data_IF_276993643946
#
_entry.id   IF_276993643946
#
_cell.length_a   1.000
_cell.length_b   1.000
_cell.length_c   1.000
_cell.angle_alpha   90.00
_cell.angle_beta   90.00
_cell.angle_gamma   90.00
#
_symmetry.space_group_name_H-M   'P 1'
#
loop_
_entity.id
_entity.type
_entity.pdbx_description
1 polymer ?
#
# COMPACT_ATOMS: atom_id res chain seq x y z
N UNK A 1 -5.14 23.76 -2.13
CA UNK A 1 -6.06 23.46 -0.69
C UNK A 1 -6.41 22.46 -0.61
N UNK A 2 -6.90 21.39 -1.39
CA UNK A 2 -7.42 19.48 -1.21
C UNK A 2 -5.95 19.13 -1.20
N UNK A 3 -4.63 19.38 -1.36
CA UNK A 3 -3.73 18.03 -0.79
C UNK A 3 -2.76 18.96 0.33
N UNK A 4 -2.96 20.41 0.58
CA UNK A 4 -2.36 20.32 2.26
C UNK A 4 -2.82 19.42 2.95
N UNK A 5 -4.38 19.61 2.83
CA UNK A 5 -5.28 18.73 3.68
C UNK A 5 -4.69 17.57 4.12
N UNK A 6 -5.00 16.69 3.03
CA UNK A 6 -4.56 15.32 3.12
C UNK A 6 -3.23 15.18 3.02
N UNK A 7 -2.01 16.03 2.87
CA UNK A 7 -0.95 15.80 3.72
C UNK A 7 -0.79 16.33 5.01
N UNK A 8 -1.43 17.12 5.47
CA UNK A 8 -1.76 17.05 7.35
C UNK A 8 -2.83 16.05 7.86
N UNK A 9 -3.55 15.81 7.32
CA UNK A 9 -4.30 14.27 7.82
C UNK A 9 -3.10 13.10 7.73
N UNK A 10 -2.31 13.10 6.14
CA UNK A 10 -1.52 12.39 6.60
C UNK A 10 -0.56 11.90 7.71
N UNK A 11 0.07 13.62 7.75
CA UNK A 11 0.95 13.17 9.01
C UNK A 11 0.39 13.17 10.36
N UNK A 12 -0.85 13.90 10.57
CA UNK A 12 -1.37 13.38 11.58
C UNK A 12 -1.79 11.87 12.00
N UNK A 13 -2.45 11.40 11.07
CA UNK A 13 -2.58 9.96 11.30
C UNK A 13 -1.25 8.79 11.30
N UNK A 14 -0.29 9.13 10.50
CA UNK A 14 0.74 8.55 10.67
C UNK A 14 1.54 8.54 12.04
N UNK A 15 1.33 9.64 12.91
CA UNK A 15 1.94 10.52 13.76
C UNK A 15 1.06 9.73 15.28
N UNK A 16 -0.07 9.39 14.95
CA UNK A 16 -1.27 9.48 15.58
C UNK A 16 -1.40 7.61 16.11
N UNK A 17 -1.71 6.80 14.75
CA UNK A 17 -2.07 5.22 14.37
C UNK A 17 -0.83 4.65 14.29
N UNK A 18 0.35 5.48 13.42
CA UNK A 18 1.41 4.32 13.04
C UNK A 18 1.04 3.79 11.58
N UNK A 19 1.49 2.73 11.18
CA UNK A 19 1.50 2.16 10.32
C UNK A 19 1.44 0.45 11.04
N UNK A 20 0.30 -0.06 10.66
CA UNK A 20 0.04 -1.50 11.09
C UNK A 20 0.85 -2.49 9.93
N UNK A 21 2.44 -3.03 10.24
CA UNK A 21 2.98 -3.91 10.00
C UNK A 21 2.63 -5.68 9.63
N UNK A 22 2.28 -6.55 8.55
CA UNK A 22 1.82 -7.85 8.37
C UNK A 22 3.26 -8.43 9.56
N UNK A 23 2.81 -9.49 9.64
CA UNK A 23 3.83 -10.46 10.28
C UNK A 23 4.85 -11.14 9.68
N UNK A 24 4.92 -10.80 7.99
CA UNK A 24 6.06 -10.83 7.07
C UNK A 24 7.44 -9.95 7.82
N UNK A 25 6.82 -8.28 8.20
CA UNK A 25 7.74 -7.85 8.63
C UNK A 25 8.41 -7.82 9.89
N UNK A 26 7.05 -8.30 10.86
CA UNK A 26 7.16 -8.07 11.98
C UNK A 26 7.89 -9.61 12.86
N UNK A 27 7.51 -10.77 11.96
CA UNK A 27 7.40 -11.92 12.35
C UNK A 27 6.11 -12.18 13.12
N UNK A 28 5.70 -13.62 13.20
CA UNK A 28 4.44 -13.74 13.80
C UNK A 28 3.99 -14.61 13.74
N UNK A 29 2.76 -15.42 14.09
CA UNK A 29 1.70 -15.92 13.39
C UNK A 29 0.63 -15.81 13.01
N UNK A 30 0.05 -15.88 11.89
CA UNK A 30 -1.54 -15.70 10.77
C UNK A 30 -2.20 -17.38 11.44
N UNK A 31 -3.42 -17.22 11.67
CA UNK A 31 -4.97 -17.84 11.44
C UNK A 31 -5.99 -17.34 10.96
N UNK A 32 -5.87 -18.05 9.38
CA UNK A 32 -6.58 -17.57 9.01
C UNK A 32 -8.30 -18.84 9.01
N UNK A 33 -9.36 -18.25 9.53
CA UNK A 33 -10.93 -19.36 9.55
C UNK A 33 -12.09 -18.88 8.31
N UNK A 34 -12.30 -19.51 8.29
CA UNK A 34 -13.64 -18.89 6.87
C UNK A 34 -14.84 -19.96 7.53
N UNK A 35 -15.58 -18.74 8.25
CA UNK A 35 -17.21 -19.00 9.03
C UNK A 35 -18.22 -17.75 8.89
N UNK A 36 -18.78 -17.72 8.51
CA UNK A 36 -19.59 -17.08 8.33
C UNK A 36 -20.50 -16.72 10.13
N UNK A 37 -20.36 -15.50 10.06
CA UNK A 37 -20.73 -15.01 11.45
C UNK A 37 -20.47 -15.01 12.40
N UNK A 38 -18.48 -15.34 12.42
CA UNK A 38 -17.03 -15.42 13.59
C UNK A 38 -17.21 -13.82 13.76
N UNK A 39 -16.97 -13.89 14.91
CA UNK A 39 -16.82 -12.29 15.62
C UNK A 39 -15.43 -12.45 16.32
N UNK A 40 -14.73 -11.29 16.01
CA UNK A 40 -13.68 -10.88 16.88
C UNK A 40 -13.65 -11.28 18.63
N UNK A 41 -14.89 -11.33 19.64
CA UNK A 41 -14.43 -11.85 20.48
C UNK A 41 -14.13 -13.15 20.66
N UNK A 42 -14.96 -13.98 19.93
CA UNK A 42 -15.08 -15.71 19.92
C UNK A 42 -13.10 -15.79 19.65
N UNK A 43 -13.01 -15.14 18.53
CA UNK A 43 -11.59 -15.41 17.87
C UNK A 43 -10.36 -15.27 19.14
N UNK A 44 -10.49 -13.70 19.83
CA UNK A 44 -9.80 -13.47 20.65
C UNK A 44 -9.99 -14.27 22.04
N UNK A 45 -11.03 -14.94 22.60
CA UNK A 45 -11.48 -15.84 23.79
C UNK A 45 -10.62 -17.45 23.42
N UNK A 46 -10.89 -17.86 21.96
CA UNK A 46 -9.94 -18.79 21.54
C UNK A 46 -8.63 -19.16 21.64
N UNK A 47 -7.90 -17.81 21.14
CA UNK A 47 -6.41 -17.20 21.58
C UNK A 47 -5.77 -17.62 22.68
N UNK A 48 -6.23 -17.29 23.93
CA UNK A 48 -6.71 -16.61 25.54
C UNK A 48 -6.82 -17.98 26.10
N UNK A 49 -7.65 -18.59 25.28
CA UNK A 49 -7.41 -20.09 25.70
C UNK A 49 -6.61 -21.29 25.38
N UNK A 50 -5.88 -20.74 24.53
CA UNK A 50 -4.60 -21.56 23.73
C UNK A 50 -3.62 -21.07 25.11
N UNK A 51 -3.51 -19.98 25.84
CA UNK A 51 -2.37 -19.78 26.47
C UNK A 51 -1.57 -18.98 25.62
N UNK A 52 -1.92 -18.13 25.22
CA UNK A 52 -1.19 -17.07 23.97
C UNK A 52 -1.38 -15.49 24.92
N UNK A 53 -0.55 -15.06 25.63
CA UNK A 53 -1.05 -13.88 26.27
C UNK A 53 0.33 -13.00 25.60
N UNK A 54 0.49 -13.02 24.54
CA UNK A 54 0.94 -11.80 23.43
C UNK A 54 0.02 -10.87 23.36
N UNK A 55 0.47 -9.93 21.66
CA UNK A 55 0.00 -8.87 21.32
C UNK A 55 -1.34 -10.02 20.42
N UNK A 56 -2.64 -9.96 20.54
CA UNK A 56 -3.46 -10.73 19.15
C UNK A 56 -4.16 -9.87 18.63
N UNK A 57 -3.68 -9.61 17.08
CA UNK A 57 -4.76 -8.88 16.23
C UNK A 57 -5.55 -9.40 15.39
N UNK A 58 -7.09 -9.05 16.07
CA UNK A 58 -8.31 -9.66 14.56
C UNK A 58 -8.56 -8.98 13.99
N UNK A 59 -9.02 -9.57 12.95
CA UNK A 59 -9.26 -8.69 11.73
C UNK A 59 -10.41 -9.71 10.75
N UNK A 60 -11.79 -9.35 10.18
CA UNK A 60 -12.98 -10.02 9.64
C UNK A 60 -12.40 -9.18 8.10
N UNK A 61 -12.06 -10.20 7.75
CA UNK A 61 -11.81 -10.33 6.02
C UNK A 61 -13.54 -10.51 5.08
N UNK A 62 -13.94 -9.80 4.68
CA UNK A 62 -15.13 -9.73 3.86
C UNK A 62 -16.43 -10.45 5.16
N UNK A 63 -17.30 -10.84 5.00
CA UNK A 63 -18.51 -11.57 5.84
C UNK A 63 -18.14 -12.70 6.49
N UNK A 64 -17.84 -13.86 5.83
CA UNK A 64 -17.58 -15.16 6.30
C UNK A 64 -15.87 -15.53 6.81
N UNK A 65 -14.65 -14.59 6.75
CA UNK A 65 -13.66 -15.00 7.45
C UNK A 65 -12.92 -13.92 8.62
N UNK A 66 -12.31 -14.74 9.24
CA UNK A 66 -11.68 -13.89 10.44
C UNK A 66 -10.15 -14.54 10.52
N UNK A 67 -9.12 -13.36 10.39
CA UNK A 67 -7.90 -13.54 10.32
C UNK A 67 -7.60 -12.86 11.67
N UNK A 68 -6.56 -13.94 12.44
CA UNK A 68 -6.23 -13.72 13.69
C UNK A 68 -4.73 -13.64 13.63
N UNK A 69 -3.95 -12.85 13.88
CA UNK A 69 -2.53 -12.53 13.98
C UNK A 69 -1.89 -12.47 15.41
N UNK A 70 -0.77 -13.43 16.10
CA UNK A 70 0.09 -13.03 17.33
C UNK A 70 1.61 -12.74 16.74
N UNK A 71 2.35 -12.62 18.14
CA UNK A 71 3.15 -13.09 17.97
C UNK A 71 4.07 -13.91 17.71
N UNK A 72 4.57 -14.71 17.06
CA UNK A 72 5.93 -15.85 17.00
C UNK A 72 5.38 -16.71 17.92
N UNK A 73 4.90 -17.78 17.66
CA UNK A 73 4.04 -19.22 18.22
C UNK A 73 5.44 -20.04 18.18
N UNK A 74 5.67 -21.14 19.52
CA UNK A 74 6.00 -22.35 19.22
C UNK A 74 5.50 -23.10 18.18
N UNK A 75 5.47 -24.55 17.61
CA UNK A 75 4.54 -25.18 17.26
C UNK A 75 3.65 -25.68 18.26
N UNK A 76 4.01 -25.97 19.02
CA UNK A 76 3.10 -26.76 20.57
C UNK A 76 1.97 -25.36 20.63
N UNK A 77 2.26 -24.14 20.77
CA UNK A 77 1.46 -23.09 20.76
C UNK A 77 0.74 -22.98 19.83
N UNK A 78 1.20 -22.95 18.38
CA UNK A 78 0.61 -22.99 17.46
C UNK A 78 -0.64 -24.00 16.75
N UNK A 79 -0.05 -25.45 17.29
CA UNK A 79 -1.32 -26.45 17.87
C UNK A 79 -2.40 -25.97 18.66
N UNK A 80 -1.99 -25.86 19.33
CA UNK A 80 -2.87 -25.51 20.55
C UNK A 80 -4.18 -23.98 20.26
N UNK A 81 -3.61 -22.96 19.33
CA UNK A 81 -4.17 -21.95 18.83
C UNK A 81 -5.38 -22.48 17.69
N UNK A 82 -4.63 -23.76 17.45
CA UNK A 82 -5.33 -24.37 15.73
C UNK A 82 -6.95 -24.94 16.49
N UNK A 83 -6.35 -25.79 17.53
CA UNK A 83 -7.26 -26.32 18.20
C UNK A 83 -8.34 -26.03 18.75
N UNK A 84 -8.05 -24.84 19.15
CA UNK A 84 -8.97 -23.84 20.31
C UNK A 84 -9.75 -23.02 19.28
N UNK A 85 -9.52 -22.74 18.28
CA UNK A 85 -10.03 -21.91 16.74
C UNK A 85 -10.86 -22.96 16.14
N UNK A 86 -10.57 -24.58 15.73
CA UNK A 86 -11.18 -25.72 15.54
C UNK A 86 -12.54 -25.45 16.06
N UNK A 87 -12.19 -25.84 17.61
CA UNK A 87 -13.75 -26.32 18.24
C UNK A 87 -14.65 -25.05 18.58
N UNK A 88 -14.01 -23.44 18.67
CA UNK A 88 -14.68 -22.58 18.88
C UNK A 88 -15.58 -22.09 17.68
N UNK A 89 -15.28 -22.58 16.61
CA UNK A 89 -15.89 -21.57 15.20
C UNK A 89 -16.67 -22.97 14.68
N UNK A 90 -16.22 -24.50 14.99
CA UNK A 90 -16.70 -25.35 14.54
C UNK A 90 -16.74 -25.81 13.76
N UNK A 91 -14.64 -25.82 13.16
CA UNK A 91 -14.31 -26.05 11.41
C UNK A 91 -13.15 -27.17 11.95
N UNK A 92 -12.82 -27.81 10.64
CA UNK A 92 -11.91 -29.14 11.02
C UNK A 92 -10.77 -28.01 11.05
N UNK A 93 -9.32 -28.44 12.02
CA UNK A 93 -7.67 -27.83 11.98
C UNK A 93 -7.68 -27.58 10.53
N UNK A 94 -7.46 -28.86 9.34
CA UNK A 94 -7.08 -28.28 8.12
C UNK A 94 -7.71 -27.26 7.57
N UNK A 95 -8.62 -26.74 7.66
CA UNK A 95 -9.56 -25.84 7.27
C UNK A 95 -8.64 -24.58 7.71
N UNK A 96 -8.02 -24.75 8.34
CA UNK A 96 -7.14 -23.33 9.40
C UNK A 96 -6.15 -22.99 8.63
N UNK A 97 -6.44 -21.91 7.58
CA UNK A 97 -4.64 -21.48 6.66
C UNK A 97 -3.95 -20.99 8.44
N UNK A 98 -2.85 -21.40 7.76
CA UNK A 98 -1.94 -20.72 8.81
C UNK A 98 -0.39 -20.99 8.56
N UNK A 99 -0.06 -19.34 8.50
CA UNK A 99 0.84 -19.05 8.55
C UNK A 99 2.06 -18.49 9.51
N UNK A 100 3.02 -19.10 9.75
CA UNK A 100 4.03 -18.58 10.73
C UNK A 100 5.69 -18.07 9.97
N UNK A 101 5.95 -16.96 10.41
CA UNK A 101 7.41 -16.26 10.47
C UNK A 101 7.96 -16.04 11.41
N UNK A 102 9.12 -16.54 11.24
CA UNK A 102 10.02 -16.43 12.38
C UNK A 102 10.92 -15.00 12.27
N UNK A 103 10.96 -14.05 13.72
CA UNK A 103 11.40 -13.06 13.71
C UNK A 103 12.91 -12.81 13.08
N UNK A 104 13.44 -13.52 12.59
CA UNK A 104 15.14 -13.13 11.67
C UNK A 104 14.55 -13.10 10.19
N UNK A 105 13.75 -13.77 9.79
CA UNK A 105 13.36 -13.73 8.54
C UNK A 105 12.13 -12.75 8.19
N UNK A 106 11.41 -12.28 9.32
CA UNK A 106 11.01 -10.77 9.14
C UNK A 106 11.72 -9.53 9.46
N UNK A 107 12.58 -9.74 9.64
CA UNK A 107 14.04 -8.64 9.11
C UNK A 107 14.53 -8.35 8.58
N UNK A 108 14.59 -9.83 7.63
CA UNK A 108 15.06 -9.94 6.57
C UNK A 108 14.71 -9.43 5.25
N UNK A 109 13.22 -9.83 5.24
CA UNK A 109 12.28 -9.04 4.13
C UNK A 109 12.20 -7.88 4.59
N UNK A 110 12.11 -7.21 5.67
CA UNK A 110 12.24 -5.77 6.11
C UNK A 110 13.18 -5.04 5.35
N UNK A 111 14.34 -5.38 5.61
CA UNK A 111 15.73 -5.64 4.89
C UNK A 111 15.67 -5.03 3.07
N UNK A 112 15.35 -6.60 2.89
CA UNK A 112 15.27 -6.34 1.48
C UNK A 112 14.48 -5.53 1.01
N UNK A 113 13.28 -5.13 1.31
CA UNK A 113 12.08 -4.37 1.07
C UNK A 113 12.17 -2.40 0.68
N UNK A 114 13.46 -2.58 1.95
CA UNK A 114 13.89 -1.37 2.48
C UNK A 114 14.99 -0.67 1.01
N UNK A 115 15.54 -1.53 0.61
CA UNK A 115 16.85 -1.47 -0.08
C UNK A 115 16.19 -1.52 -1.34
N UNK A 116 15.24 -2.50 -1.45
CA UNK A 116 14.04 -2.47 -3.02
C UNK A 116 13.15 -1.01 -3.29
N UNK A 117 13.24 -0.47 -1.94
CA UNK A 117 12.28 0.76 -2.44
C UNK A 117 13.26 2.24 -2.36
N UNK A 118 14.19 1.87 -1.79
CA UNK A 118 15.51 2.98 -1.87
C UNK A 118 16.17 3.20 -3.49
N UNK A 119 16.43 1.79 -3.71
CA UNK A 119 17.37 1.55 -5.43
C UNK A 119 16.34 1.37 -6.31
N UNK A 120 14.84 1.47 -6.04
CA UNK A 120 13.92 2.27 -7.18
C UNK A 120 13.66 3.66 -7.24
N UNK A 121 13.50 4.17 -6.02
CA UNK A 121 13.91 5.53 -6.12
C UNK A 121 15.02 6.33 -6.16
N UNK A 122 16.25 5.96 -6.11
CA UNK A 122 17.32 6.27 -6.27
C UNK A 122 17.58 6.59 -8.41
N UNK A 123 16.85 5.22 -8.84
CA UNK A 123 16.88 4.98 -10.02
C UNK A 123 16.08 5.85 -11.03
N UNK A 124 14.60 6.34 -10.35
CA UNK A 124 13.59 7.00 -10.63
C UNK A 124 14.37 8.55 -10.65
N UNK A 125 15.07 8.74 -9.22
CA UNK A 125 16.03 10.06 -9.39
C UNK A 125 16.73 10.31 -10.06
N UNK A 126 17.32 9.70 -11.22
CA UNK A 126 18.60 9.82 -11.56
C UNK A 126 18.04 9.96 -12.76
N UNK A 127 16.65 8.91 -13.16
CA UNK A 127 15.96 8.60 -14.91
C UNK A 127 15.95 10.57 -14.71
N UNK A 128 14.96 10.80 -13.68
CA UNK A 128 14.50 12.81 -14.03
C UNK A 128 15.05 13.47 -14.04
N UNK A 129 16.44 13.28 -13.53
CA UNK A 129 17.81 14.30 -13.55
C UNK A 129 18.35 14.25 -15.01
N UNK A 130 18.17 13.19 -15.33
CA UNK A 130 19.03 12.76 -16.61
C UNK A 130 17.99 13.26 -18.10
N UNK A 131 16.50 12.88 -17.68
CA UNK A 131 15.57 13.06 -18.64
C UNK A 131 15.10 14.61 -18.87
N UNK A 132 15.03 15.57 -17.67
CA UNK A 132 14.66 16.58 -17.58
C UNK A 132 15.52 18.10 -17.32
N UNK A 133 15.31 19.29 -17.23
CA UNK A 133 16.25 19.96 -16.58
C UNK A 133 15.86 20.07 -15.05
N UNK A 134 16.84 20.73 -14.34
CA UNK A 134 17.37 20.74 -13.01
C UNK A 134 15.67 20.91 -12.29
N UNK A 135 15.19 21.96 -12.95
CA UNK A 135 14.11 22.70 -12.06
C UNK A 135 12.98 21.69 -12.06
N UNK A 136 12.95 20.98 -13.62
CA UNK A 136 11.47 20.10 -13.73
C UNK A 136 11.64 18.56 -12.85
N UNK A 137 12.70 18.38 -12.64
CA UNK A 137 13.38 17.17 -11.99
C UNK A 137 12.93 17.51 -10.45
N UNK A 138 13.54 18.51 -10.00
CA UNK A 138 13.49 18.78 -8.56
C UNK A 138 11.64 18.64 -8.62
N UNK A 139 11.19 18.99 -8.89
CA UNK A 139 9.96 19.41 -9.12
C UNK A 139 8.98 17.82 -9.09
N UNK A 140 9.70 16.95 -10.21
CA UNK A 140 9.26 15.63 -10.23
C UNK A 140 9.06 14.90 -8.94
N UNK A 141 10.72 14.62 -7.96
CA UNK A 141 10.99 14.63 -7.59
C UNK A 141 9.92 14.87 -5.91
N UNK A 142 9.58 15.89 -5.97
CA UNK A 142 8.27 16.55 -4.57
C UNK A 142 7.15 15.99 -5.04
N UNK A 143 6.70 16.00 -6.39
CA UNK A 143 5.53 14.91 -6.66
C UNK A 143 5.64 13.74 -6.05
N UNK A 144 6.81 12.54 -6.28
CA UNK A 144 6.87 11.41 -5.91
C UNK A 144 6.90 11.37 -4.31
N UNK A 145 7.45 12.23 -3.84
CA UNK A 145 7.50 12.70 -2.15
C UNK A 145 5.97 12.43 -1.76
N UNK A 146 5.23 13.16 -2.28
CA UNK A 146 3.80 14.07 -1.69
C UNK A 146 3.07 12.88 -2.63
N UNK A 147 3.32 11.88 -3.06
CA UNK A 147 2.43 10.76 -3.59
C UNK A 147 2.49 9.34 -2.41
N UNK A 148 3.75 9.18 -2.58
CA UNK A 148 4.40 8.29 -0.93
C UNK A 148 3.60 8.63 -0.45
N UNK A 149 3.91 10.14 0.09
CA UNK A 149 3.75 10.57 1.55
C UNK A 149 1.81 10.59 1.92
N UNK A 150 0.88 10.76 0.63
CA UNK A 150 -0.18 10.41 0.78
C UNK A 150 -0.62 9.29 1.31
N UNK A 151 -0.08 8.34 -0.14
CA UNK A 151 -0.33 6.96 -0.09
C UNK A 151 -0.19 5.98 1.63
N UNK A 152 1.35 6.44 2.32
CA UNK A 152 1.54 5.54 3.44
C UNK A 152 0.44 6.33 4.12
N UNK A 153 -0.32 7.64 4.31
CA UNK A 153 -1.19 8.22 5.39
C UNK A 153 -2.51 7.37 4.96
N UNK A 154 -2.61 7.26 3.43
CA UNK A 154 -4.25 6.62 4.23
C UNK A 154 -4.10 5.15 4.21
N UNK A 155 -2.93 4.64 4.24
CA UNK A 155 -2.65 2.94 4.63
C UNK A 155 -2.80 3.31 6.32
N UNK A 156 -2.20 4.57 7.01
CA UNK A 156 -2.05 4.89 8.33
C UNK A 156 -3.79 5.16 8.47
N UNK A 157 -4.51 5.93 8.22
CA UNK A 157 -6.08 5.87 8.23
C UNK A 157 -7.00 4.99 8.56
N UNK A 158 -6.70 4.26 7.23
CA UNK A 158 -7.72 3.55 6.95
C UNK A 158 -7.55 2.17 8.09
N UNK A 159 -6.02 1.71 8.38
CA UNK A 159 -5.62 0.79 9.06
C UNK A 159 -4.97 -0.18 8.52
N UNK A 160 -5.25 -0.10 7.50
CA UNK A 160 -4.51 -1.19 6.13
C UNK A 160 -3.05 -1.88 6.70
N UNK A 161 -2.93 -3.18 6.87
CA UNK A 161 -1.49 -4.44 6.97
C UNK A 161 -0.99 -3.58 6.03
N UNK A 162 -0.17 -3.13 6.32
CA UNK A 162 1.62 -3.18 5.38
C UNK A 162 2.15 -4.61 5.31
N UNK A 163 1.88 -5.29 4.11
CA UNK A 163 2.67 -6.80 3.07
C UNK A 163 4.16 -6.51 2.36
N UNK A 164 4.92 -7.29 1.99
CA UNK A 164 5.42 -6.93 0.90
C UNK A 164 4.32 -7.36 -0.53
N UNK A 165 3.39 -7.69 -0.85
CA UNK A 165 2.48 -7.42 -1.97
C UNK A 165 2.03 -5.81 -1.65
N UNK A 166 2.18 -5.26 -0.41
CA UNK A 166 1.50 -3.43 -0.73
C UNK A 166 2.63 -2.97 -0.91
N UNK A 167 4.07 -3.96 -0.48
CA UNK A 167 4.75 -2.75 -1.31
C UNK A 167 5.16 -2.56 -2.83
N UNK A 168 5.34 -4.05 -3.21
CA UNK A 168 5.10 -4.17 -4.81
C UNK A 168 3.44 -3.29 -5.40
N UNK A 169 2.71 -3.23 -4.71
CA UNK A 169 1.58 -2.42 -4.86
C UNK A 169 1.67 -1.26 -5.24
N UNK A 170 3.00 -0.30 -3.77
CA UNK A 170 3.04 0.98 -3.62
C UNK A 170 4.03 1.43 -5.43
N UNK A 171 4.75 0.40 -5.70
CA UNK A 171 5.73 0.57 -6.60
C UNK A 171 5.28 0.90 -7.86
N UNK A 172 3.95 0.25 -8.14
CA UNK A 172 3.12 0.05 -8.99
C UNK A 172 2.55 1.23 -9.24
N UNK A 173 1.78 1.83 -8.37
CA UNK A 173 1.20 2.96 -8.55
C UNK A 173 2.00 4.14 -8.68
N UNK A 174 3.37 4.36 -7.83
CA UNK A 174 4.44 5.42 -8.16
C UNK A 174 4.66 5.48 -9.93
N UNK A 175 4.98 4.02 -10.15
CA UNK A 175 5.34 3.93 -12.00
C UNK A 175 4.31 5.11 -12.68
N UNK A 176 3.02 4.66 -12.34
CA UNK A 176 1.74 5.19 -13.05
C UNK A 176 1.96 6.32 -12.69
N UNK A 177 2.19 6.89 -11.68
CA UNK A 177 1.80 8.79 -11.17
C UNK A 177 3.52 9.39 -12.08
N UNK A 178 4.15 8.52 -12.01
CA UNK A 178 5.51 9.50 -12.35
C UNK A 178 5.41 9.25 -14.07
N UNK A 179 4.95 8.30 -14.82
CA UNK A 179 4.20 8.27 -15.88
C UNK A 179 3.73 9.00 -16.25
N UNK A 180 2.44 9.83 -15.71
CA UNK A 180 1.77 10.74 -15.83
C UNK A 180 2.24 11.85 -15.67
N UNK A 181 3.47 12.50 -14.87
CA UNK A 181 3.98 13.22 -14.40
C UNK A 181 5.26 13.67 -15.76
N UNK A 182 5.79 12.75 -15.89
CA UNK A 182 6.73 12.60 -17.44
C UNK A 182 5.94 12.83 -18.74
N UNK A 183 4.70 12.72 -18.76
CA UNK A 183 3.82 13.08 -20.12
C UNK A 183 3.37 14.68 -20.04
N UNK A 184 3.16 15.11 -18.54
CA UNK A 184 2.89 16.62 -18.64
C UNK A 184 4.16 17.34 -18.62
N UNK A 185 5.40 16.75 -18.39
CA UNK A 185 6.84 17.75 -18.11
C UNK A 185 7.32 17.96 -19.57
N UNK A 186 6.86 17.08 -20.52
CA UNK A 186 7.35 16.49 -21.93
C UNK A 186 6.47 17.66 -22.42
N UNK A 187 5.49 17.57 -22.24
CA UNK A 187 4.39 18.44 -22.79
C UNK A 187 5.06 20.39 -22.78
N UNK A 188 5.09 20.26 -20.88
CA UNK A 188 5.52 21.49 -20.51
C UNK A 188 6.86 22.14 -21.39
N UNK A 189 7.31 21.20 -21.70
CA UNK A 189 9.18 21.55 -22.24
C UNK A 189 9.00 21.75 -23.55
N UNK A 190 7.59 21.28 -24.34
CA UNK A 190 7.36 21.36 -25.64
C UNK A 190 7.04 23.12 -25.73
N UNK A 191 5.99 23.17 -25.25
CA UNK A 191 5.21 24.52 -25.09
C UNK A 191 6.52 25.32 -24.87
N UNK A 192 7.36 25.51 -23.84
CA UNK A 192 7.91 26.51 -23.05
C UNK A 192 9.32 26.69 -24.30
N UNK A 193 9.33 26.09 -25.20
CA UNK A 193 10.53 25.45 -26.54
C UNK A 193 10.08 27.03 -26.96
N UNK A 194 8.66 26.98 -27.18
CA UNK A 194 8.44 28.03 -28.71
C UNK A 194 8.27 29.49 -27.64
N UNK A 195 7.89 29.44 -26.77
CA UNK A 195 8.79 30.74 -25.61
C UNK A 195 9.65 31.59 -26.21
N UNK A 196 10.89 31.00 -26.29
CA UNK A 196 11.89 31.03 -25.92
C UNK A 196 12.42 31.97 -27.72
N UNK A 197 11.25 31.44 -28.55
CA UNK A 197 11.76 31.87 -29.63
C UNK A 197 10.60 32.82 -30.18
N UNK A 198 9.74 32.86 -29.79
CA UNK A 198 8.63 33.63 -30.11
C UNK A 198 8.41 34.66 -29.23
N UNK A 199 8.67 34.67 -27.69
CA UNK A 199 8.20 35.97 -26.97
C UNK A 199 7.01 36.18 -26.84
N UNK A 200 5.88 35.38 -27.36
CA UNK A 200 4.60 35.94 -27.49
C UNK A 200 3.94 35.34 -25.81
N UNK A 201 4.37 34.32 -25.11
CA UNK A 201 3.57 34.06 -24.31
C UNK A 201 4.49 33.79 -22.51
N UNK A 202 3.80 33.20 -22.04
CA UNK A 202 4.86 33.48 -20.20
C UNK A 202 4.78 32.10 -19.87
N UNK A 203 5.76 31.73 -18.93
CA UNK A 203 6.24 29.77 -18.55
C UNK A 203 5.04 29.91 -18.34
N UNK A 204 4.12 30.15 -17.66
CA UNK A 204 2.96 29.78 -16.71
C UNK A 204 1.83 29.70 -17.72
N UNK A 205 1.63 30.40 -18.64
CA UNK A 205 0.67 30.15 -19.64
C UNK A 205 0.89 29.36 -20.52
N UNK A 206 2.42 29.00 -20.83
CA UNK A 206 2.63 27.51 -21.47
C UNK A 206 2.54 26.34 -20.08
N UNK A 207 2.68 26.19 -19.48
CA UNK A 207 2.39 25.32 -18.79
C UNK A 207 1.18 25.22 -18.27
N UNK A 208 0.31 26.12 -18.17
CA UNK A 208 -1.23 25.68 -18.09
C UNK A 208 -1.76 24.78 -19.24
N UNK A 209 -1.74 25.72 -20.70
CA UNK A 209 -1.52 25.20 -21.91
C UNK A 209 -1.38 23.33 -21.75
N UNK A 210 0.05 23.28 -21.41
CA UNK A 210 0.42 21.57 -21.62
C UNK A 210 -0.68 20.82 -20.95
N UNK A 211 -0.73 21.42 -19.47
CA UNK A 211 -1.66 20.82 -18.49
C UNK A 211 -3.06 19.87 -19.29
N UNK A 212 -3.49 21.55 -19.45
CA UNK A 212 -4.70 21.48 -20.29
C UNK A 212 -4.66 20.21 -21.65
N UNK A 213 -3.63 20.34 -22.10
CA UNK A 213 -3.88 19.12 -23.47
C UNK A 213 -3.51 17.80 -23.15
N UNK A 214 -2.62 17.66 -21.65
CA UNK A 214 -2.49 16.37 -21.23
C UNK A 214 -3.28 16.09 -20.46
N UNK A 215 -4.95 16.48 -19.88
CA UNK A 215 -5.83 16.53 -18.86
C UNK A 215 -6.56 14.97 -19.40
N UNK A 216 -6.81 14.98 -20.72
CA UNK A 216 -7.60 13.65 -20.99
C UNK A 216 -7.04 12.55 -21.04
N UNK A 217 -5.75 12.95 -21.69
CA UNK A 217 -5.30 11.30 -21.50
C UNK A 217 -4.67 10.68 -20.61
N UNK A 218 -4.10 11.83 -19.54
CA UNK A 218 -4.00 11.58 -18.13
C UNK A 218 -5.32 10.45 -17.41
N UNK A 219 -6.76 11.58 -17.93
CA UNK A 219 -7.98 11.03 -17.30
C UNK A 219 -8.44 9.95 -17.29
N UNK A 220 -8.01 9.36 -19.27
CA UNK A 220 -7.93 8.14 -19.74
C UNK A 220 -6.92 7.03 -18.82
N UNK A 221 -5.82 7.31 -19.03
CA UNK A 221 -4.93 6.61 -18.13
C UNK A 221 -4.85 6.04 -16.97
N UNK A 222 -5.60 6.73 -16.31
CA UNK A 222 -6.36 6.80 -14.86
C UNK A 222 -7.35 5.63 -14.39
N UNK A 223 -8.57 6.27 -15.64
CA UNK A 223 -9.50 5.34 -15.73
C UNK A 223 -9.43 3.79 -16.22
N UNK A 224 -8.39 3.67 -17.22
CA UNK A 224 -7.61 2.65 -18.10
C UNK A 224 -7.42 1.64 -16.32
N UNK A 225 -6.59 2.10 -15.66
CA UNK A 225 -5.92 1.39 -14.64
C UNK A 225 -7.23 1.29 -13.54
N UNK A 226 -8.19 1.92 -13.14
CA UNK A 226 -9.08 1.61 -12.27
C UNK A 226 -10.18 0.80 -12.50
N UNK A 227 -10.52 0.71 -13.53
CA UNK A 227 -11.11 -0.72 -14.12
C UNK A 227 -10.79 -2.12 -14.07
N UNK A 228 -9.81 -2.50 -14.05
CA UNK A 228 -9.30 -3.60 -13.85
C UNK A 228 -9.62 -4.15 -11.97
N UNK A 229 -8.60 -2.94 -11.12
CA UNK A 229 -8.66 -2.69 -10.03
C UNK A 229 -10.10 -2.72 -9.16
N UNK A 230 -11.04 -2.39 -10.15
CA UNK A 230 -12.13 -1.92 -9.30
C UNK A 230 -13.20 -3.70 -9.85
N UNK A 231 -12.84 -4.24 -11.02
CA UNK A 231 -13.35 -5.41 -11.13
C UNK A 231 -12.86 -6.07 -10.42
N UNK A 232 -11.91 -6.21 -10.04
CA UNK A 232 -11.20 -7.62 -9.00
C UNK A 232 -12.05 -6.97 -7.87
N UNK A 233 -12.21 -5.92 -6.81
CA UNK A 233 -13.07 -5.58 -5.79
C UNK A 233 -13.94 -5.66 -5.98
N UNK A 234 -15.08 -5.68 -7.20
CA UNK A 234 -16.63 -7.37 -6.98
C UNK A 234 -16.55 -8.28 -7.72
N UNK A 235 -15.21 -8.75 -8.20
CA UNK A 235 -15.08 -9.84 -9.11
C UNK A 235 -14.74 -10.88 -7.88
N UNK A 236 -13.26 -10.54 -7.14
CA UNK A 236 -12.20 -10.96 -6.81
C UNK A 236 -13.25 -11.39 -4.87
N UNK A 237 -13.76 -10.50 -4.71
CA UNK A 237 -14.73 -10.83 -3.50
C UNK A 237 -15.40 -12.41 -3.27
N UNK A 238 -16.01 -12.73 -5.08
CA UNK A 238 -16.86 -13.73 -4.71
C UNK A 238 -15.67 -15.06 -5.49
N UNK A 239 -14.65 -14.63 -5.83
CA UNK A 239 -13.85 -15.83 -5.70
C UNK A 239 -12.70 -16.18 -4.83
N UNK A 240 -12.60 -15.18 -4.17
CA UNK A 240 -11.54 -15.35 -2.89
C UNK A 240 -12.68 -16.08 -1.69
N UNK A 241 -13.90 -15.99 -1.82
CA UNK A 241 -14.52 -16.34 -0.78
C UNK A 241 -14.91 -17.32 -0.44
#
# INVERSE_FOLDING_TARGET
AFSGILIVLSAFTLFTQGLKLGIEFKGGSSFTVTKAGATVNQADEAVKAAGVTGQTIVQLIGNDKIRIQTDSLTNAQSNAVQDQLASKFGVTVESIDTQSIGPSWGKEITRKAIYGLIGFLLVVMLYLAMAFEPKMAFSAIVAVIHDVFITVGIYALVGFEVTPATIIGFLTILGYSLYDTVVVFDKVRENTKTIAITGKTTYSKAANLAINQTLVRSFNTSLTALIPVGAFLFVGAGLLG
#
